data_IF_558630105196
#
_entry.id   IF_558630105196
#
_cell.length_a   1.000
_cell.length_b   1.000
_cell.length_c   1.000
_cell.angle_alpha   90.00
_cell.angle_beta   90.00
_cell.angle_gamma   90.00
#
_symmetry.space_group_name_H-M   'P 1'
#
loop_
_entity.id
_entity.type
_entity.pdbx_description
1 polymer ?
#
# COMPACT_ATOMS: atom_id res chain seq x y z
N UNK A 1 6.72 1.44 22.11
CA UNK A 1 4.56 0.73 21.57
C UNK A 1 5.05 0.39 19.96
N UNK A 2 4.71 1.09 19.28
CA UNK A 2 4.60 0.81 17.72
C UNK A 2 5.54 0.49 17.30
N UNK A 3 6.80 0.53 17.77
CA UNK A 3 8.08 -0.47 16.83
C UNK A 3 7.87 -2.45 17.33
N UNK A 4 7.61 -2.46 18.99
CA UNK A 4 7.27 -3.55 19.48
C UNK A 4 6.00 -4.11 18.91
N UNK A 5 4.64 -3.71 18.35
CA UNK A 5 3.77 -4.22 17.65
C UNK A 5 4.29 -4.37 16.33
N UNK A 6 5.00 -3.24 15.53
CA UNK A 6 5.54 -3.71 13.91
C UNK A 6 6.48 -5.15 13.85
N UNK A 7 7.21 -5.06 14.68
CA UNK A 7 8.08 -5.96 14.78
C UNK A 7 7.63 -7.64 15.30
N UNK A 8 6.05 -7.41 15.94
CA UNK A 8 5.67 -8.82 16.28
C UNK A 8 4.90 -9.51 15.06
N UNK A 9 4.03 -8.77 14.23
CA UNK A 9 3.85 -8.44 12.97
C UNK A 9 4.72 -8.71 11.90
N UNK A 10 5.43 -8.35 12.00
CA UNK A 10 6.84 -8.55 10.88
C UNK A 10 7.32 -10.27 11.39
N UNK A 11 7.19 -10.63 12.49
CA UNK A 11 7.69 -12.31 13.18
C UNK A 11 6.28 -12.75 12.52
N UNK A 12 4.97 -12.95 12.64
CA UNK A 12 4.27 -13.71 12.08
C UNK A 12 4.01 -13.67 10.81
N UNK A 13 4.18 -12.50 9.92
CA UNK A 13 3.71 -12.48 8.01
C UNK A 13 4.91 -12.50 7.35
N UNK A 14 5.75 -12.05 7.95
CA UNK A 14 7.57 -12.27 6.70
C UNK A 14 7.84 -13.75 6.43
N UNK A 15 7.34 -14.75 7.26
CA UNK A 15 7.71 -15.91 6.04
C UNK A 15 7.17 -16.49 4.82
N UNK A 16 6.09 -16.04 5.20
CA UNK A 16 4.74 -16.15 4.46
C UNK A 16 4.98 -15.32 3.35
N UNK A 17 5.41 -14.45 2.90
CA UNK A 17 5.79 -13.69 2.07
C UNK A 17 7.22 -14.11 1.48
N UNK A 18 8.04 -14.20 2.28
CA UNK A 18 9.27 -14.90 1.92
C UNK A 18 9.58 -15.94 0.65
N UNK A 19 8.37 -16.92 1.63
CA UNK A 19 7.99 -18.07 0.90
C UNK A 19 7.22 -18.15 -0.51
N UNK A 20 6.34 -16.96 -0.67
CA UNK A 20 5.28 -16.99 -1.89
C UNK A 20 6.60 -15.95 -2.68
N UNK A 21 7.34 -15.58 -2.52
CA UNK A 21 8.58 -14.60 -3.39
C UNK A 21 9.57 -15.88 -4.09
N UNK A 22 10.14 -17.00 -2.95
CA UNK A 22 11.39 -18.09 -3.44
C UNK A 22 10.10 -19.05 -4.81
N UNK A 23 8.73 -19.06 -4.15
CA UNK A 23 7.75 -19.93 -5.52
C UNK A 23 7.85 -19.19 -6.55
N UNK A 24 7.35 -17.99 -6.53
CA UNK A 24 6.81 -17.26 -7.73
C UNK A 24 8.56 -16.83 -8.48
N UNK A 25 9.49 -17.04 -7.70
CA UNK A 25 10.83 -16.65 -7.71
C UNK A 25 11.10 -14.89 -8.33
N UNK A 26 10.30 -14.31 -7.52
CA UNK A 26 9.98 -12.61 -7.18
C UNK A 26 11.23 -12.48 -6.24
N UNK A 27 12.01 -11.41 -6.78
CA UNK A 27 13.16 -10.50 -5.80
C UNK A 27 12.34 -9.69 -4.90
N UNK A 28 12.16 -9.38 -3.53
CA UNK A 28 11.75 -8.91 -2.59
C UNK A 28 12.25 -7.76 -2.42
N UNK A 29 11.89 -6.13 -2.55
CA UNK A 29 12.37 -5.37 -1.96
C UNK A 29 12.60 -4.93 -0.29
N UNK A 30 13.72 -4.19 0.26
CA UNK A 30 13.84 -4.18 1.48
C UNK A 30 12.01 -3.34 1.41
N UNK A 31 11.72 -3.96 2.74
CA UNK A 31 10.63 -3.39 3.74
C UNK A 31 10.61 -2.08 4.00
N UNK A 32 12.07 -1.80 4.47
CA UNK A 32 12.14 -0.59 5.09
C UNK A 32 12.60 0.38 4.23
N UNK A 33 11.51 2.23 3.96
CA UNK A 33 12.67 2.69 3.30
C UNK A 33 13.29 2.79 3.51
N UNK A 34 14.59 3.57 2.67
CA UNK A 34 15.41 3.97 2.79
C UNK A 34 15.18 5.57 3.68
N UNK A 35 16.74 5.54 5.12
CA UNK A 35 16.33 6.86 6.03
C UNK A 35 15.83 7.96 5.70
N UNK A 36 16.23 8.48 4.39
CA UNK A 36 15.66 9.71 3.51
C UNK A 36 14.36 9.49 2.50
N UNK A 37 13.29 8.35 2.93
CA UNK A 37 12.64 8.37 1.66
C UNK A 37 11.35 9.10 1.97
N UNK A 38 10.70 9.83 1.41
CA UNK A 38 9.32 10.58 1.67
C UNK A 38 8.68 9.52 1.40
N UNK A 39 7.75 8.76 2.53
CA UNK A 39 6.50 7.94 2.57
C UNK A 39 5.59 8.67 1.08
N UNK A 40 4.94 7.62 0.55
CA UNK A 40 4.29 8.13 -0.49
C UNK A 40 3.22 8.50 -0.12
N UNK A 41 2.40 8.37 0.95
CA UNK A 41 1.04 8.89 1.38
C UNK A 41 1.08 10.01 2.24
N UNK A 42 2.79 10.89 2.12
CA UNK A 42 3.09 12.12 2.04
C UNK A 42 2.73 12.64 0.73
N UNK A 43 2.97 12.34 0.08
CA UNK A 43 3.31 13.01 -1.84
C UNK A 43 2.65 12.70 -2.73
N UNK A 44 1.87 11.45 -1.82
CA UNK A 44 0.45 11.28 -3.25
C UNK A 44 -0.71 12.48 -2.67
N UNK A 45 -1.23 12.91 -3.92
CA UNK A 45 -2.44 13.76 -3.37
C UNK A 45 -3.42 12.69 -3.56
N UNK A 46 -4.31 12.29 -1.97
CA UNK A 46 -5.00 11.77 -2.09
C UNK A 46 -6.44 13.51 -2.03
N UNK A 47 -5.51 14.44 -1.74
CA UNK A 47 -6.31 16.04 -1.81
C UNK A 47 -7.78 16.02 -4.04
N UNK A 48 -8.38 15.19 -3.55
CA UNK A 48 -9.15 15.55 -4.67
C UNK A 48 -9.81 16.68 -4.88
N UNK A 49 -8.75 18.24 -5.03
CA UNK A 49 -9.30 19.48 -5.49
C UNK A 49 -9.77 18.81 -6.70
N UNK A 50 -9.92 18.21 -7.36
CA UNK A 50 -10.11 17.45 -8.91
C UNK A 50 -11.78 17.58 -8.75
N UNK A 51 -12.30 18.18 -9.49
CA UNK A 51 -13.93 18.57 -9.83
C UNK A 51 -13.79 16.79 -10.21
N UNK A 52 -14.61 16.06 -9.52
CA UNK A 52 -15.00 14.38 -10.37
C UNK A 52 -16.03 15.08 -11.48
N UNK A 53 -15.71 14.68 -12.57
CA UNK A 53 -16.46 14.85 -13.73
C UNK A 53 -17.99 14.13 -13.61
N UNK A 54 -18.77 15.26 -13.83
CA UNK A 54 -20.45 14.99 -13.70
C UNK A 54 -21.08 14.25 -14.18
N UNK A 55 -20.96 12.53 -13.47
CA UNK A 55 -21.37 11.71 -14.34
C UNK A 55 -23.09 12.00 -14.19
N UNK A 56 -23.68 12.36 -14.99
CA UNK A 56 -25.31 12.08 -15.25
C UNK A 56 -25.42 10.93 -14.85
N UNK A 57 -26.17 10.34 -14.04
CA UNK A 57 -27.13 8.63 -14.24
C UNK A 57 -28.03 9.29 -14.49
N UNK A 58 -27.92 8.96 -16.13
CA UNK A 58 -29.36 8.59 -17.19
C UNK A 58 -30.10 7.95 -16.26
N UNK A 59 -31.33 8.48 -15.70
CA UNK A 59 -32.21 7.47 -14.79
C UNK A 59 -33.13 7.58 -16.08
N UNK A 60 -33.04 6.52 -17.15
CA UNK A 60 -33.99 6.23 -17.86
C UNK A 60 -33.72 4.17 -18.28
N UNK A 61 -33.96 4.16 -17.29
CA UNK A 61 -34.84 2.42 -17.10
C UNK A 61 -35.77 2.38 -16.25
N UNK A 62 -36.89 2.41 -16.95
CA UNK A 62 -38.50 2.40 -16.28
C UNK A 62 -38.65 0.37 -15.99
#
# INVERSE_FOLDING_TARGET
MAERTLASLRAMYEPYVTALAQRLRLSLPAWRAADHELDDWRTSAWDTSGELPRFKLDDDHL
#
